data_IF_252083553370
#
_entry.id   IF_252083553370
#
_cell.length_a   1.000
_cell.length_b   1.000
_cell.length_c   1.000
_cell.angle_alpha   90.00
_cell.angle_beta   90.00
_cell.angle_gamma   90.00
#
_symmetry.space_group_name_H-M   'P 1'
#
loop_
_entity.id
_entity.type
_entity.pdbx_description
1 polymer ?
#
# COMPACT_ATOMS: atom_id res chain seq x y z
N UNK A 1 -11.67 19.94 9.65
CA UNK A 1 -10.26 21.15 10.63
C UNK A 1 -9.12 21.53 9.76
N UNK A 2 -8.93 22.37 9.30
CA UNK A 2 -8.13 22.98 8.05
C UNK A 2 -6.99 22.21 8.16
N UNK A 3 -6.43 21.98 6.98
CA UNK A 3 -4.94 21.96 6.47
C UNK A 3 -4.15 22.74 6.76
N UNK A 4 -3.36 22.80 8.09
CA UNK A 4 -1.94 23.69 7.54
C UNK A 4 -1.74 24.07 6.64
N UNK A 5 -0.90 25.33 6.29
CA UNK A 5 0.13 25.33 5.57
C UNK A 5 1.10 24.48 5.84
N UNK A 6 1.62 23.65 5.12
CA UNK A 6 3.04 23.25 4.88
C UNK A 6 4.25 24.14 4.91
N UNK A 7 5.15 23.60 5.19
CA UNK A 7 6.18 24.80 5.09
C UNK A 7 7.02 24.09 3.93
N UNK A 8 6.46 22.89 3.32
CA UNK A 8 7.55 22.00 2.83
C UNK A 8 6.29 21.83 1.19
N UNK A 9 7.09 21.15 0.01
CA UNK A 9 6.00 20.62 -0.25
C UNK A 9 5.57 19.44 -0.15
N UNK A 10 3.68 19.57 -0.30
CA UNK A 10 3.27 18.29 0.57
C UNK A 10 2.21 17.41 -0.60
N UNK A 11 1.93 16.67 -0.27
CA UNK A 11 0.85 15.32 -1.34
C UNK A 11 0.21 14.90 -0.14
N UNK A 12 -1.28 14.77 0.15
CA UNK A 12 -2.08 14.53 0.79
C UNK A 12 -3.70 14.17 -0.05
N UNK A 13 -4.22 12.47 0.27
CA UNK A 13 -5.33 12.12 -0.18
C UNK A 13 -6.30 12.38 0.72
N UNK A 14 -7.53 13.42 0.55
CA UNK A 14 -8.45 13.02 1.31
C UNK A 14 -9.35 12.22 0.82
N UNK A 15 -10.19 10.98 1.46
CA UNK A 15 -11.22 9.92 0.70
C UNK A 15 -12.89 10.35 1.29
N UNK A 16 -13.66 10.00 0.88
CA UNK A 16 -14.93 10.12 1.47
C UNK A 16 -15.37 9.55 2.33
N UNK A 17 -14.61 8.26 2.44
CA UNK A 17 -14.92 7.37 3.36
C UNK A 17 -13.66 6.67 4.00
N UNK A 18 -13.81 6.73 5.35
CA UNK A 18 -12.43 5.80 5.84
C UNK A 18 -12.17 4.08 5.39
N UNK A 19 -13.32 3.27 4.93
CA UNK A 19 -13.20 2.02 4.84
C UNK A 19 -14.32 1.47 3.30
N UNK A 20 -13.40 1.00 2.80
CA UNK A 20 -14.38 0.53 1.69
C UNK A 20 -14.66 -0.92 1.57
N UNK A 21 -15.60 -1.46 0.57
CA UNK A 21 -15.96 -2.85 0.51
C UNK A 21 -15.73 -2.91 -0.96
N UNK A 22 -15.47 -4.34 -1.80
CA UNK A 22 -15.51 -4.59 -2.99
C UNK A 22 -16.55 -4.51 -4.05
N UNK A 23 -16.74 -3.64 -4.70
CA UNK A 23 -16.98 -3.12 -5.78
C UNK A 23 -17.58 -1.77 -5.51
N UNK A 24 -17.31 -1.25 -4.09
CA UNK A 24 -17.55 0.28 -4.39
C UNK A 24 -16.61 1.11 -5.45
N UNK A 25 -17.01 2.42 -5.07
CA UNK A 25 -15.93 3.34 -5.62
C UNK A 25 -15.38 3.98 -4.19
N UNK A 26 -13.82 4.43 -4.56
CA UNK A 26 -13.03 4.73 -4.09
C UNK A 26 -13.13 6.44 -4.41
N UNK A 27 -13.85 7.47 -3.94
CA UNK A 27 -13.97 8.86 -4.42
C UNK A 27 -12.76 9.49 -3.26
N UNK A 28 -11.99 10.59 -4.24
CA UNK A 28 -11.20 11.44 -3.07
C UNK A 28 -10.60 12.54 -3.71
N UNK A 29 -10.14 13.79 -2.74
CA UNK A 29 -10.04 14.60 -3.39
C UNK A 29 -8.00 14.90 -3.17
N UNK A 30 -7.34 14.27 -3.94
CA UNK A 30 -5.94 14.57 -4.46
C UNK A 30 -5.34 15.89 -4.10
N UNK A 31 -4.86 16.53 -2.71
CA UNK A 31 -4.21 17.94 -2.83
C UNK A 31 -2.77 18.01 -2.90
N UNK A 32 -2.54 18.94 -3.30
CA UNK A 32 -0.89 19.32 -3.37
C UNK A 32 -0.87 20.53 -3.67
N UNK A 33 0.48 20.98 -1.98
CA UNK A 33 1.04 22.11 -1.85
C UNK A 33 2.69 22.02 -2.58
N UNK A 34 2.62 23.39 -3.26
CA UNK A 34 4.17 23.68 -3.66
C UNK A 34 4.43 24.96 -2.85
N UNK A 35 5.83 24.63 -2.54
CA UNK A 35 6.22 26.14 -1.89
C UNK A 35 7.35 26.41 -2.87
N UNK A 36 7.90 25.86 -3.91
CA UNK A 36 9.36 25.89 -4.29
C UNK A 36 8.53 25.32 -5.68
N UNK A 37 8.67 26.71 -7.12
CA UNK A 37 8.51 25.93 -8.02
C UNK A 37 9.17 24.41 -8.15
N UNK A 38 8.08 23.48 -8.97
CA UNK A 38 8.65 22.07 -9.58
C UNK A 38 8.56 21.72 -10.80
N UNK A 39 9.49 21.56 -11.96
CA UNK A 39 9.49 20.80 -13.01
C UNK A 39 8.68 19.32 -12.72
N UNK A 40 7.39 19.79 -13.35
CA UNK A 40 6.97 18.04 -13.46
C UNK A 40 6.49 17.55 -14.72
N UNK A 41 6.32 16.10 -15.18
CA UNK A 41 5.88 15.71 -16.35
C UNK A 41 4.02 15.25 -16.52
N UNK A 42 3.90 14.59 -15.18
CA UNK A 42 2.69 14.24 -15.29
C UNK A 42 2.40 13.78 -13.55
N UNK A 43 1.51 14.45 -12.95
CA UNK A 43 0.60 13.97 -11.63
C UNK A 43 -0.36 12.73 -11.88
N UNK A 44 -0.49 11.88 -11.48
CA UNK A 44 -0.75 10.52 -11.91
C UNK A 44 -1.06 9.76 -10.03
N UNK A 45 -2.68 9.40 -9.95
CA UNK A 45 -2.96 8.94 -9.17
C UNK A 45 -3.50 7.35 -8.64
N UNK A 46 -2.34 6.23 -8.25
CA UNK A 46 -2.17 5.46 -8.50
C UNK A 46 -3.06 4.77 -7.13
N UNK A 47 -4.16 3.64 -7.10
CA UNK A 47 -4.39 2.49 -6.48
C UNK A 47 -3.97 1.16 -6.62
N UNK A 48 -3.23 0.46 -5.30
CA UNK A 48 -2.63 -0.35 -5.37
C UNK A 48 -3.04 -1.32 -4.61
N UNK A 49 -3.06 -2.72 -4.32
CA UNK A 49 -3.63 -3.34 -3.48
C UNK A 49 -2.31 -5.03 -4.20
N UNK A 50 -2.10 -5.32 -2.59
CA UNK A 50 -0.72 -6.03 -2.68
C UNK A 50 -1.18 -7.34 -1.22
N UNK A 51 -0.87 -8.80 -1.57
CA UNK A 51 -0.91 -9.60 -0.69
C UNK A 51 0.26 -9.56 -0.51
N UNK A 52 1.20 -9.93 0.80
CA UNK A 52 2.12 -10.35 1.18
C UNK A 52 2.29 -11.39 1.90
N UNK A 53 2.73 -12.24 2.03
CA UNK A 53 2.42 -13.56 2.95
C UNK A 53 4.37 -14.12 3.38
N UNK A 54 4.71 -14.41 4.72
CA UNK A 54 6.06 -14.47 4.89
C UNK A 54 5.95 -15.72 5.97
N UNK A 55 6.68 -16.87 5.71
CA UNK A 55 6.38 -17.99 6.71
C UNK A 55 7.77 -18.43 7.24
N UNK A 56 8.11 -19.18 8.03
CA UNK A 56 9.76 -19.96 8.23
C UNK A 56 9.31 -21.59 8.56
N UNK A 57 9.53 -22.42 8.06
CA UNK A 57 9.71 -24.04 8.34
C UNK A 57 10.41 -23.81 9.22
N UNK A 58 10.86 -25.01 10.40
CA UNK A 58 11.85 -25.51 11.30
C UNK A 58 11.82 -27.02 10.95
N UNK A 59 12.78 -27.72 10.33
CA UNK A 59 13.25 -28.72 10.21
C UNK A 59 14.30 -29.32 11.69
N UNK A 60 14.07 -30.37 12.14
CA UNK A 60 14.56 -31.43 12.86
C UNK A 60 15.16 -32.49 12.61
N UNK A 61 16.32 -32.45 12.09
CA UNK A 61 16.82 -34.06 11.45
C UNK A 61 17.75 -34.66 12.67
N UNK A 62 17.63 -36.18 12.64
CA UNK A 62 19.14 -36.73 13.65
C UNK A 62 18.14 -37.48 14.85
N UNK A 63 19.04 -37.77 16.21
CA UNK A 63 18.85 -38.12 17.27
C UNK A 63 19.99 -38.26 17.91
N UNK A 64 19.83 -38.46 19.64
CA UNK A 64 21.13 -38.00 20.61
C UNK A 64 21.85 -36.50 20.00
N UNK A 65 23.04 -36.89 20.16
CA UNK A 65 23.64 -35.62 19.87
C UNK A 65 23.79 -35.37 18.47
N UNK A 66 23.55 -36.02 17.55
CA UNK A 66 23.12 -35.69 16.03
C UNK A 66 22.24 -35.34 15.48
N UNK A 67 20.85 -34.20 16.57
CA UNK A 67 20.61 -33.21 16.17
C UNK A 67 20.91 -32.00 15.46
N UNK A 68 20.19 -32.06 14.27
CA UNK A 68 20.63 -30.74 13.53
C UNK A 68 19.20 -29.73 13.25
N UNK A 69 19.02 -28.89 13.86
CA UNK A 69 18.00 -27.97 13.32
C UNK A 69 18.36 -27.00 11.71
N UNK A 70 17.06 -27.19 10.98
CA UNK A 70 17.40 -26.41 9.93
C UNK A 70 16.44 -25.52 10.21
N UNK A 71 16.13 -24.31 9.24
CA UNK A 71 15.43 -23.18 8.95
C UNK A 71 15.28 -22.79 7.66
N UNK A 72 13.92 -23.17 7.62
CA UNK A 72 13.75 -22.55 5.99
C UNK A 72 12.70 -20.87 5.94
N UNK A 73 13.45 -20.11 5.00
CA UNK A 73 12.33 -19.08 5.24
C UNK A 73 11.32 -18.92 3.60
N UNK A 74 10.37 -18.99 3.86
CA UNK A 74 9.13 -18.82 2.77
C UNK A 74 8.76 -17.18 2.63
N UNK A 75 8.19 -16.77 1.28
CA UNK A 75 7.57 -15.59 0.96
C UNK A 75 7.06 -15.87 -0.32
N UNK A 76 5.72 -14.78 -0.31
CA UNK A 76 5.43 -14.37 -1.84
C UNK A 76 4.55 -12.82 -1.72
N UNK A 77 4.64 -12.53 -2.84
CA UNK A 77 3.95 -11.24 -3.01
C UNK A 77 2.88 -11.35 -4.09
N UNK A 78 1.86 -10.80 -4.06
CA UNK A 78 0.74 -11.58 -5.25
C UNK A 78 0.05 -9.49 -5.44
N UNK A 79 0.15 -9.34 -6.44
CA UNK A 79 -0.79 -7.89 -7.08
C UNK A 79 -1.76 -8.15 -7.40
N UNK A 80 -3.06 -7.56 -6.20
CA UNK A 80 -4.42 -7.75 -6.67
C UNK A 80 -4.69 -6.66 -7.20
N UNK A 81 -4.42 -5.87 -7.23
CA UNK A 81 -5.41 -4.40 -7.90
C UNK A 81 -4.09 -3.19 -8.23
N UNK A 82 -3.84 -2.92 -9.32
CA UNK A 82 -2.69 -1.89 -10.21
C UNK A 82 -3.99 -1.19 -10.88
N UNK A 83 -4.31 0.39 -10.47
CA UNK A 83 -5.15 1.13 -11.45
C UNK A 83 -4.96 2.31 -11.55
N UNK A 84 -4.08 2.95 -12.65
CA UNK A 84 -3.70 4.48 -12.62
C UNK A 84 -4.56 5.03 -13.13
N UNK A 85 -4.49 6.67 -12.50
CA UNK A 85 -5.33 7.75 -13.27
C UNK A 85 -4.71 8.97 -13.02
N UNK A 86 -4.63 9.55 -14.32
CA UNK A 86 -4.00 10.75 -14.83
C UNK A 86 -4.28 11.38 -14.55
N UNK A 87 -4.19 12.59 -13.23
CA UNK A 87 -4.70 13.50 -13.36
C UNK A 87 -4.36 15.06 -13.55
N UNK A 88 -3.35 15.34 -13.89
CA UNK A 88 -2.57 16.08 -14.78
C UNK A 88 -1.32 16.09 -15.85
N UNK A 89 -1.49 16.31 -16.99
CA UNK A 89 -0.19 16.39 -18.14
C UNK A 89 0.53 17.44 -18.23
N UNK A 90 1.54 17.98 -17.36
CA UNK A 90 1.73 19.37 -17.04
C UNK A 90 3.36 19.42 -17.85
N UNK A 91 3.71 19.44 -18.72
CA UNK A 91 4.47 19.70 -19.47
C UNK A 91 5.70 21.14 -19.07
N UNK A 92 4.97 21.89 -18.09
CA UNK A 92 5.71 23.11 -17.69
C UNK A 92 5.97 22.85 -16.48
N UNK A 93 6.68 24.00 -15.63
CA UNK A 93 6.56 24.26 -14.47
C UNK A 93 5.71 24.27 -13.58
N UNK A 94 5.45 23.76 -12.08
CA UNK A 94 4.36 24.20 -11.06
C UNK A 94 4.85 25.38 -10.42
N UNK A 95 4.14 26.34 -10.22
CA UNK A 95 4.28 27.29 -9.57
C UNK A 95 3.63 27.17 -7.91
N UNK A 96 4.24 27.73 -7.14
CA UNK A 96 4.26 27.58 -5.86
C UNK A 96 2.41 28.46 -5.08
N UNK A 97 1.64 27.05 -4.87
CA UNK A 97 0.79 27.21 -4.85
C UNK A 97 -0.17 25.69 -4.02
N UNK A 98 -1.47 25.64 -4.24
CA UNK A 98 -2.46 24.47 -3.58
C UNK A 98 -3.47 24.18 -4.82
N UNK A 99 -2.96 22.49 -5.24
CA UNK A 99 -3.63 22.48 -6.23
C UNK A 99 -4.85 21.30 -5.89
N UNK A 100 -5.85 20.91 -6.36
CA UNK A 100 -6.70 19.86 -6.42
C UNK A 100 -7.31 19.44 -7.17
N UNK A 101 -7.12 17.68 -7.40
CA UNK A 101 -7.96 17.26 -8.10
C UNK A 101 -8.89 15.72 -7.58
N UNK A 102 -10.35 15.79 -8.38
CA UNK A 102 -10.86 14.86 -7.91
C UNK A 102 -10.66 13.46 -8.43
N UNK A 103 -10.36 12.19 -7.93
CA UNK A 103 -10.24 11.03 -8.17
C UNK A 103 -11.29 10.49 -8.08
N UNK A 104 -12.10 9.10 -8.38
CA UNK A 104 -12.82 7.64 -8.48
C UNK A 104 -12.16 6.73 -8.90
N UNK A 105 -12.43 6.09 -7.87
CA UNK A 105 -11.77 4.59 -8.22
C UNK A 105 -12.26 3.41 -8.46
N UNK A 106 -13.33 2.61 -9.04
CA UNK A 106 -13.69 1.69 -8.95
C UNK A 106 -13.42 0.39 -8.10
N UNK A 107 -13.20 -0.10 -7.31
CA UNK A 107 -13.09 -1.35 -6.71
C UNK A 107 -13.47 -2.68 -7.59
N UNK A 108 -12.71 -3.57 -7.68
CA UNK A 108 -13.24 -4.63 -8.42
C UNK A 108 -14.12 -5.72 -7.15
N UNK A 109 -14.91 -6.64 -7.58
CA UNK A 109 -15.34 -7.11 -6.81
C UNK A 109 -14.69 -8.31 -6.46
N UNK A 110 -14.91 -9.42 -5.58
CA UNK A 110 -13.99 -10.22 -4.37
C UNK A 110 -12.39 -9.67 -4.14
N UNK A 111 -12.24 -8.18 -4.01
CA UNK A 111 -11.48 -7.94 -3.40
C UNK A 111 -11.23 -8.60 -1.21
N UNK A 112 -10.06 -9.11 -1.21
CA UNK A 112 -9.75 -9.78 -0.19
C UNK A 112 -9.86 -8.33 1.02
N UNK A 113 -10.66 -8.38 2.19
CA UNK A 113 -10.17 -7.29 3.15
C UNK A 113 -9.12 -7.02 3.71
N UNK A 114 -8.89 -5.64 4.12
CA UNK A 114 -7.52 -5.73 4.57
C UNK A 114 -6.94 -6.24 5.60
N UNK A 115 -5.96 -6.67 5.87
CA UNK A 115 -5.05 -7.84 7.15
C UNK A 115 -3.81 -7.35 7.39
N UNK A 116 -3.29 -7.11 8.81
CA UNK A 116 -1.93 -7.27 8.95
C UNK A 116 -2.18 -8.72 9.83
N UNK A 117 -0.95 -9.65 9.69
CA UNK A 117 -0.63 -10.63 10.46
C UNK A 117 0.79 -10.67 10.88
N UNK A 118 1.30 -10.64 11.93
CA UNK A 118 2.56 -10.33 12.04
C UNK A 118 3.34 -10.05 13.23
N UNK A 119 3.15 -11.30 14.02
CA UNK A 119 4.31 -11.16 15.26
C UNK A 119 5.01 -12.25 15.23
N UNK A 120 6.52 -11.89 15.59
CA UNK A 120 7.92 -12.56 15.83
C UNK A 120 7.35 -13.57 17.28
N UNK A 121 6.08 -13.85 18.10
CA UNK A 121 4.97 -14.62 18.85
C UNK A 121 4.28 -14.99 18.86
N UNK A 122 3.44 -15.15 17.76
CA UNK A 122 2.24 -16.17 17.03
C UNK A 122 2.60 -17.31 15.85
N UNK A 123 3.70 -17.88 16.33
CA UNK A 123 4.28 -19.06 15.89
C UNK A 123 3.11 -20.11 15.51
N UNK A 124 2.39 -20.20 14.40
CA UNK A 124 1.68 -21.73 14.50
C UNK A 124 1.98 -22.66 14.52
N UNK A 125 2.54 -23.17 15.43
CA UNK A 125 3.37 -24.53 15.22
C UNK A 125 2.38 -25.75 14.59
N UNK A 126 2.52 -26.27 13.41
CA UNK A 126 1.50 -27.45 13.09
C UNK A 126 2.57 -28.47 13.20
N UNK A 127 2.18 -29.28 14.22
CA UNK A 127 2.73 -30.60 14.03
C UNK A 127 2.00 -31.21 13.50
N UNK A 128 2.14 -32.14 12.86
CA UNK A 128 1.95 -33.04 11.62
C UNK A 128 2.81 -34.80 12.73
N UNK A 129 1.52 -35.24 13.14
CA UNK A 129 1.81 -36.52 13.96
C UNK A 129 1.94 -37.70 12.78
#
# INVERSE_FOLDING_TARGET
>A
MGAGFSKSNSVWLQTDKPVYHDGEFVQGLVCLNIVKPVTITSIDCQLQGHERTYWTETHETGTGSHRRTHTEHHGGMVQLLNVTHPLALLRSDLEPGQYQWQVAFGLPQGLPSSFKVGSASEGAEVTCE
#
